data_IF_557665059405
#
_entry.id   IF_557665059405
#
_cell.length_a   1.000
_cell.length_b   1.000
_cell.length_c   1.000
_cell.angle_alpha   90.00
_cell.angle_beta   90.00
_cell.angle_gamma   90.00
#
_symmetry.space_group_name_H-M   'P 1'
#
loop_
_entity.id
_entity.type
_entity.pdbx_description
1 polymer ?
#
# COMPACT_ATOMS: atom_id res chain seq x y z
N UNK A 1 5.36 -20.98 -5.61
CA UNK A 1 5.85 -19.76 -5.03
C UNK A 1 5.44 -18.20 -6.56
N UNK A 2 5.01 -17.00 -5.96
CA UNK A 2 4.25 -16.52 -6.92
C UNK A 2 5.79 -15.89 -7.64
N UNK A 3 5.85 -16.10 -8.92
CA UNK A 3 7.00 -14.85 -9.64
C UNK A 3 6.54 -13.74 -9.94
N UNK A 4 7.81 -13.15 -10.10
CA UNK A 4 7.79 -11.72 -10.54
C UNK A 4 7.11 -11.37 -11.66
N UNK A 5 5.92 -10.75 -11.67
CA UNK A 5 4.89 -10.18 -12.64
C UNK A 5 5.13 -9.12 -13.27
N UNK A 6 5.25 -8.94 -14.17
CA UNK A 6 5.73 -7.38 -15.31
C UNK A 6 4.88 -7.13 -16.04
N UNK A 7 3.68 -8.13 -15.81
CA UNK A 7 2.65 -7.35 -17.16
C UNK A 7 1.89 -6.06 -16.86
N UNK A 8 1.04 -5.83 -17.48
CA UNK A 8 0.02 -4.33 -17.47
C UNK A 8 -0.95 -5.12 -16.56
N UNK A 9 -1.54 -6.16 -16.61
CA UNK A 9 -2.51 -6.39 -15.82
C UNK A 9 -2.01 -6.66 -14.44
N UNK A 10 -0.72 -7.09 -13.68
CA UNK A 10 -0.06 -6.66 -12.59
C UNK A 10 -0.47 -5.49 -12.12
N UNK A 11 -0.10 -4.56 -12.76
CA UNK A 11 0.26 -2.96 -12.53
C UNK A 11 -1.27 -2.40 -12.93
N UNK A 12 -2.22 -2.84 -13.83
CA UNK A 12 -3.29 -1.74 -13.83
C UNK A 12 -4.69 -2.59 -13.59
N UNK A 13 -4.56 -3.43 -13.36
CA UNK A 13 -5.40 -4.77 -13.29
C UNK A 13 -5.36 -5.76 -11.80
N UNK A 14 -4.50 -5.18 -11.09
CA UNK A 14 -4.36 -5.96 -10.20
C UNK A 14 -5.08 -6.98 -9.11
N UNK A 15 -6.46 -6.35 -9.01
CA UNK A 15 -7.67 -6.96 -8.66
C UNK A 15 -8.16 -8.21 -9.33
N UNK A 16 -7.80 -8.46 -10.38
CA UNK A 16 -7.99 -9.45 -11.14
C UNK A 16 -7.28 -10.83 -11.26
N UNK A 17 -6.40 -11.09 -10.34
CA UNK A 17 -5.06 -11.98 -9.89
C UNK A 17 -6.27 -12.69 -8.60
N UNK A 18 -5.75 -14.45 -9.21
CA UNK A 18 -6.37 -14.82 -8.21
C UNK A 18 -5.63 -14.33 -6.61
N UNK A 19 -6.82 -14.08 -6.03
CA UNK A 19 -6.30 -13.78 -4.25
C UNK A 19 -5.30 -15.38 -3.69
N UNK A 20 -4.08 -15.13 -2.87
CA UNK A 20 -3.35 -15.84 -2.09
C UNK A 20 -3.53 -16.31 -0.89
N UNK A 21 -4.75 -16.09 -0.40
CA UNK A 21 -6.10 -16.61 0.40
C UNK A 21 -6.42 -18.02 0.33
N UNK A 22 -6.25 -18.81 1.13
CA UNK A 22 -6.78 -20.16 0.97
C UNK A 22 -7.39 -20.76 2.18
N UNK A 23 -9.05 -21.40 2.00
CA UNK A 23 -9.14 -21.81 3.27
C UNK A 23 -8.43 -22.10 4.55
N UNK A 24 -8.45 -21.92 5.64
CA UNK A 24 -7.84 -22.17 6.79
C UNK A 24 -6.61 -21.13 7.46
N UNK A 25 -6.53 -20.23 6.30
CA UNK A 25 -4.99 -19.63 6.32
C UNK A 25 -5.61 -18.64 7.60
N UNK A 26 -4.28 -18.45 8.67
CA UNK A 26 -4.06 -17.98 9.59
C UNK A 26 -3.91 -16.71 9.62
N UNK A 27 -4.05 -15.35 10.11
CA UNK A 27 -2.94 -14.17 10.13
C UNK A 27 -1.50 -14.57 10.71
N UNK A 28 -2.37 -15.05 11.98
CA UNK A 28 -1.04 -15.33 12.49
C UNK A 28 0.45 -16.48 12.14
N UNK A 29 -0.13 -17.15 11.09
CA UNK A 29 0.40 -17.75 10.66
C UNK A 29 1.17 -17.31 9.29
N UNK A 30 0.89 -16.64 8.81
CA UNK A 30 1.55 -16.17 7.44
C UNK A 30 1.85 -14.89 7.78
N UNK A 31 1.80 -14.07 9.00
CA UNK A 31 2.22 -12.93 9.12
C UNK A 31 1.31 -11.84 8.87
N UNK A 32 1.11 -10.48 9.45
CA UNK A 32 0.69 -9.49 9.20
C UNK A 32 0.90 -8.91 8.30
N UNK A 33 2.15 -8.77 7.80
CA UNK A 33 2.59 -7.35 6.38
C UNK A 33 2.18 -8.14 5.37
N UNK A 34 1.94 -9.61 5.38
CA UNK A 34 2.05 -10.49 4.03
C UNK A 34 0.25 -10.38 3.92
N UNK A 35 -0.28 -10.52 4.72
CA UNK A 35 -1.73 -10.21 5.20
C UNK A 35 -1.98 -8.86 4.29
N UNK A 36 -1.59 -7.77 4.90
CA UNK A 36 -1.72 -6.39 4.52
C UNK A 36 -1.29 -5.96 2.85
N UNK A 37 0.07 -6.45 2.47
CA UNK A 37 0.38 -6.82 0.85
C UNK A 37 -0.83 -7.18 0.27
N UNK A 38 -1.60 -8.39 0.41
CA UNK A 38 -2.64 -8.71 -0.30
C UNK A 38 -3.91 -8.62 -0.10
N UNK A 39 -4.22 -7.78 1.53
CA UNK A 39 -5.77 -6.78 1.10
C UNK A 39 -5.35 -5.28 0.69
N UNK A 40 -4.18 -4.85 0.18
CA UNK A 40 -3.95 -3.91 0.10
C UNK A 40 -4.08 -3.56 -2.00
N UNK A 41 -3.31 -4.93 -2.23
CA UNK A 41 -3.86 -5.31 -3.51
C UNK A 41 -5.27 -5.62 -3.87
N UNK A 42 -6.23 -6.38 -3.14
CA UNK A 42 -7.30 -6.46 -3.30
C UNK A 42 -7.91 -5.33 -3.54
N UNK A 43 -7.23 -3.97 -2.32
CA UNK A 43 -8.46 -2.95 -2.30
C UNK A 43 -8.74 -2.24 -3.64
N UNK A 44 -8.09 -2.79 -4.96
CA UNK A 44 -8.14 -2.10 -6.32
C UNK A 44 -9.60 -3.03 -6.46
N UNK A 45 -10.70 -3.56 -6.02
CA UNK A 45 -11.35 -4.30 -6.97
C UNK A 45 -12.57 -2.87 -6.87
N UNK A 46 -13.41 -3.35 -8.07
CA UNK A 46 -14.10 -2.04 -8.06
C UNK A 46 -16.05 -2.51 -7.10
N UNK A 47 -15.10 -3.04 -5.56
CA UNK A 47 -16.28 -3.53 -4.87
C UNK A 47 -17.49 -2.12 -4.85
N UNK A 48 -17.59 -0.63 -5.12
CA UNK A 48 -18.38 -0.11 -4.89
C UNK A 48 -19.44 0.18 -5.98
N UNK A 49 -18.77 -0.15 -7.54
CA UNK A 49 -19.55 -0.18 -8.59
C UNK A 49 -19.79 -0.96 -9.12
N UNK A 50 -19.74 -2.57 -8.71
CA UNK A 50 -19.35 -3.73 -8.97
C UNK A 50 -19.99 -4.61 -7.72
N UNK A 51 -20.96 -5.20 -7.92
CA UNK A 51 -21.63 -5.74 -6.73
C UNK A 51 -20.89 -8.01 -6.95
N UNK A 52 -20.77 -8.01 -7.96
CA UNK A 52 -20.25 -9.21 -8.21
C UNK A 52 -18.87 -8.91 -7.49
N UNK A 53 -18.10 -8.42 -7.48
CA UNK A 53 -16.33 -7.92 -7.64
C UNK A 53 -16.56 -7.75 -5.93
N UNK A 54 -17.87 -7.19 -5.27
CA UNK A 54 -17.91 -7.14 -4.04
C UNK A 54 -18.31 -7.91 -2.91
N UNK A 55 -18.96 -9.14 -3.64
CA UNK A 55 -19.18 -10.58 -3.16
C UNK A 55 -18.08 -10.87 -2.69
N UNK A 56 -17.39 -10.87 -4.08
CA UNK A 56 -16.01 -11.92 -4.16
C UNK A 56 -14.81 -11.28 -3.42
N UNK A 57 -14.76 -10.17 -2.92
CA UNK A 57 -14.24 -9.39 -1.79
C UNK A 57 -14.42 -9.93 -0.48
N UNK A 58 -15.65 -9.98 -0.39
CA UNK A 58 -16.65 -10.55 1.30
C UNK A 58 -15.77 -11.82 1.70
N UNK A 59 -16.16 -12.49 0.19
CA UNK A 59 -15.77 -14.40 0.09
C UNK A 59 -14.75 -14.60 0.08
N UNK A 60 -13.56 -13.78 -0.18
CA UNK A 60 -11.92 -13.69 -0.03
C UNK A 60 -11.79 -13.11 1.63
N UNK A 61 -12.20 -12.00 2.32
CA UNK A 61 -12.13 -11.48 3.40
C UNK A 61 -12.68 -12.83 4.89
N UNK A 62 -13.34 -13.37 4.12
CA UNK A 62 -14.09 -14.76 5.05
C UNK A 62 -13.29 -15.67 5.08
N UNK A 63 -12.42 -15.66 4.43
CA UNK A 63 -11.36 -17.16 4.37
C UNK A 63 -10.27 -16.99 5.47
N UNK A 64 -9.86 -15.73 5.89
CA UNK A 64 -9.39 -15.04 6.90
C UNK A 64 -9.90 -14.93 8.17
N UNK A 65 -11.26 -14.98 8.43
CA UNK A 65 -12.08 -14.79 9.02
C UNK A 65 -12.15 -13.47 9.58
N UNK A 66 -11.86 -12.58 8.07
CA UNK A 66 -12.31 -10.97 8.56
C UNK A 66 -13.77 -10.58 8.26
N UNK A 67 -14.26 -10.06 9.10
CA UNK A 67 -15.67 -10.31 9.10
C UNK A 67 -16.24 -8.19 9.41
N UNK A 68 -17.50 -8.25 9.57
CA UNK A 68 -18.12 -6.90 9.91
C UNK A 68 -16.98 -5.68 8.16
N UNK A 69 -17.33 -6.25 7.07
CA UNK A 69 -16.88 -5.60 6.19
C UNK A 69 -17.91 -4.06 5.86
N UNK A 70 -17.21 -2.82 5.55
CA UNK A 70 -17.45 -2.01 5.08
C UNK A 70 -16.71 -1.29 4.03
N UNK A 71 -17.08 -0.84 3.07
CA UNK A 71 -16.57 -0.35 1.97
C UNK A 71 -16.78 1.41 2.39
N UNK A 72 -15.79 2.29 1.69
CA UNK A 72 -15.66 3.80 1.88
C UNK A 72 -15.36 4.12 0.51
N UNK A 73 -16.52 4.80 0.00
CA UNK A 73 -16.08 6.07 -0.90
C UNK A 73 -16.18 7.60 -1.16
N UNK A 74 -15.17 8.37 -1.63
CA UNK A 74 -15.75 9.52 -2.17
C UNK A 74 -15.51 10.02 -3.66
N UNK A 75 -16.75 10.27 -4.26
CA UNK A 75 -16.77 10.27 -5.77
C UNK A 75 -16.10 11.15 -5.92
N UNK A 76 -16.51 12.37 -5.61
CA UNK A 76 -15.75 14.18 -6.14
C UNK A 76 -14.07 13.46 -6.06
N UNK A 77 -13.49 12.80 -5.21
CA UNK A 77 -11.81 12.78 -5.44
C UNK A 77 -11.10 11.22 -5.67
N UNK A 78 -12.18 10.34 -6.19
CA UNK A 78 -11.71 8.62 -6.78
C UNK A 78 -11.76 7.83 -5.37
N UNK A 79 -11.62 8.65 -3.92
CA UNK A 79 -10.87 7.65 -2.81
C UNK A 79 -11.89 6.45 -2.38
N UNK A 80 -10.75 5.64 -2.60
CA UNK A 80 -11.99 4.48 -1.80
C UNK A 80 -11.06 4.02 -0.45
N UNK A 81 -11.48 2.85 0.03
CA UNK A 81 -11.29 2.22 1.63
C UNK A 81 -12.11 1.15 1.61
N UNK A 82 -11.21 0.28 2.36
CA UNK A 82 -12.51 -0.73 2.89
C UNK A 82 -12.15 -0.66 4.33
N UNK A 83 -12.58 -1.39 5.44
CA UNK A 83 -12.73 -2.22 6.94
C UNK A 83 -13.09 -3.52 7.41
N UNK A 84 -12.61 -4.21 7.85
CA UNK A 84 -13.10 -5.23 8.20
C UNK A 84 -12.80 -5.88 9.82
N UNK A 85 -13.04 -6.73 10.33
CA UNK A 85 -13.01 -6.98 11.95
C UNK A 85 -12.24 -8.51 12.06
N UNK A 86 -11.47 -8.85 12.42
CA UNK A 86 -10.41 -10.51 12.51
C UNK A 86 -11.17 -10.83 13.73
N UNK A 87 -12.41 -11.89 13.41
CA UNK A 87 -13.43 -12.15 14.29
C UNK A 87 -12.69 -12.75 15.43
N UNK A 88 -11.60 -13.25 15.59
CA UNK A 88 -11.12 -14.17 16.23
C UNK A 88 -10.10 -13.60 17.37
N UNK A 89 -9.58 -12.22 17.00
CA UNK A 89 -9.08 -11.32 17.52
C UNK A 89 -9.49 -10.43 18.16
N UNK A 90 -10.82 -9.72 17.58
CA UNK A 90 -10.83 -8.29 17.86
C UNK A 90 -10.36 -7.66 16.71
N UNK A 91 -9.36 -7.42 15.88
CA UNK A 91 -8.24 -7.05 14.95
C UNK A 91 -8.84 -6.06 14.13
N UNK A 92 -8.95 -4.64 14.16
CA UNK A 92 -9.38 -3.95 12.87
C UNK A 92 -8.64 -3.68 11.92
N UNK A 93 -9.23 -3.78 10.63
CA UNK A 93 -8.33 -3.52 9.42
C UNK A 93 -8.79 -2.29 8.56
N UNK A 94 -8.07 -1.21 8.38
CA UNK A 94 -8.71 -0.39 7.61
C UNK A 94 -7.45 -0.18 6.04
N UNK A 95 -7.74 -0.44 4.74
CA UNK A 95 -7.27 -0.73 3.79
C UNK A 95 -7.51 0.36 2.77
N UNK A 96 -6.89 1.28 2.68
CA UNK A 96 -7.05 2.39 1.58
C UNK A 96 -6.90 1.65 -0.12
N UNK A 97 -7.22 2.19 -0.91
CA UNK A 97 -6.79 1.68 -2.14
C UNK A 97 -6.03 2.58 -2.41
N UNK A 98 -5.49 2.57 -3.84
CA UNK A 98 -4.67 3.63 -4.15
C UNK A 98 -4.99 4.40 -5.61
N UNK A 99 -4.51 4.74 -6.41
CA UNK A 99 -4.95 5.07 -7.91
C UNK A 99 -5.17 4.52 -8.52
N UNK A 100 -6.53 4.88 -9.14
CA UNK A 100 -6.73 4.31 -10.30
C UNK A 100 -5.55 3.82 -11.28
N UNK A 101 -5.56 3.11 -11.79
CA UNK A 101 -4.22 2.36 -12.93
C UNK A 101 -3.75 3.19 -13.75
N UNK A 102 -4.64 4.23 -14.26
CA UNK A 102 -4.49 5.48 -15.69
C UNK A 102 -3.71 6.47 -14.96
N UNK A 103 -3.31 6.79 -13.48
CA UNK A 103 -3.11 7.58 -13.13
C UNK A 103 -2.01 7.51 -12.35
N UNK A 104 -1.17 6.36 -12.27
CA UNK A 104 -0.03 6.27 -11.80
C UNK A 104 1.34 7.47 -12.10
N UNK A 105 1.22 7.45 -13.58
CA UNK A 105 1.97 8.23 -14.41
C UNK A 105 1.61 9.89 -13.96
N UNK A 106 0.70 10.08 -13.88
CA UNK A 106 0.30 11.48 -13.32
C UNK A 106 0.73 11.61 -11.58
N UNK A 107 0.72 10.41 -10.97
CA UNK A 107 0.89 10.66 -9.33
C UNK A 107 2.75 11.31 -9.37
N UNK A 108 3.25 10.52 -10.06
CA UNK A 108 5.04 10.11 -10.73
C UNK A 108 5.23 11.43 -10.65
N UNK A 109 4.42 12.02 -11.90
CA UNK A 109 4.89 13.19 -12.45
C UNK A 109 4.42 14.65 -11.86
N UNK A 110 3.18 14.47 -11.23
CA UNK A 110 2.91 15.43 -10.45
C UNK A 110 3.53 16.35 -9.27
N UNK A 111 4.64 17.01 -9.90
CA UNK A 111 5.28 17.44 -9.15
C UNK A 111 4.79 19.24 -8.30
N UNK A 112 3.32 19.31 -8.29
CA UNK A 112 2.49 20.93 -8.08
C UNK A 112 2.38 19.80 -7.03
N UNK A 113 3.38 19.80 -6.03
CA UNK A 113 3.22 19.28 -4.46
C UNK A 113 2.94 20.84 -3.78
N UNK A 114 1.55 21.27 -3.59
CA UNK A 114 1.80 22.30 -2.84
C UNK A 114 1.70 21.93 -1.02
N UNK A 115 1.94 22.20 -0.05
CA UNK A 115 2.34 22.01 1.20
C UNK A 115 0.84 22.60 2.24
N UNK A 116 0.18 21.74 3.00
CA UNK A 116 -0.98 22.43 4.09
C UNK A 116 -0.51 21.96 4.94
N UNK A 117 -0.59 22.88 6.07
CA UNK A 117 -0.62 22.69 7.36
C UNK A 117 -1.58 21.18 8.11
N UNK A 118 -0.87 20.33 8.93
CA UNK A 118 -1.17 19.32 9.27
C UNK A 118 -1.50 19.06 11.22
N UNK A 119 -2.89 18.89 11.68
CA UNK A 119 -3.46 18.70 12.84
C UNK A 119 -2.26 18.23 13.84
N UNK A 120 -1.60 17.14 13.26
CA UNK A 120 -0.56 16.28 13.63
C UNK A 120 0.72 16.91 13.80
N UNK A 121 1.03 18.03 13.35
CA UNK A 121 2.18 18.66 12.63
C UNK A 121 2.78 18.26 11.82
N UNK A 122 3.57 19.61 11.45
CA UNK A 122 4.50 19.84 10.14
C UNK A 122 3.35 19.83 8.85
N UNK A 123 4.09 19.88 7.65
CA UNK A 123 2.97 19.97 6.38
C UNK A 123 2.79 18.40 5.61
N UNK A 124 2.00 18.59 5.07
CA UNK A 124 1.57 17.01 4.23
C UNK A 124 1.31 17.82 2.79
N UNK A 125 0.87 16.47 2.18
CA UNK A 125 0.68 17.16 0.44
C UNK A 125 -1.15 17.48 0.80
N UNK A 126 -1.36 18.36 0.03
CA UNK A 126 -2.56 18.85 -0.30
C UNK A 126 -3.61 18.28 -0.71
N UNK A 127 -3.20 17.50 -1.78
CA UNK A 127 -3.79 16.21 -2.46
C UNK A 127 -4.21 15.15 -1.31
N UNK A 128 -2.99 14.44 -0.98
CA UNK A 128 -3.37 13.84 0.13
C UNK A 128 -4.46 14.08 1.37
N UNK A 129 -3.97 14.65 1.75
CA UNK A 129 -4.94 15.42 2.74
C UNK A 129 -6.45 15.34 2.19
N UNK A 130 -6.77 16.39 0.87
CA UNK A 130 -7.76 16.34 0.35
C UNK A 130 -8.89 15.09 0.31
N UNK A 131 -7.79 13.86 -0.39
CA UNK A 131 -8.11 12.35 0.14
C UNK A 131 -8.59 11.92 1.02
N UNK A 132 -7.66 12.18 1.94
CA UNK A 132 -8.31 11.68 3.06
C UNK A 132 -9.33 12.20 3.88
N UNK A 133 -9.78 13.36 4.15
CA UNK A 133 -10.15 14.39 4.38
C UNK A 133 -11.54 13.33 4.06
N UNK A 134 -12.00 13.78 2.43
CA UNK A 134 -12.81 12.79 1.85
C UNK A 134 -13.77 11.57 2.52
N UNK A 135 -13.14 10.32 3.01
CA UNK A 135 -13.83 9.33 3.14
C UNK A 135 -13.46 9.20 5.00
N UNK A 136 -12.84 10.26 5.43
CA UNK A 136 -12.05 10.14 6.94
C UNK A 136 -13.71 9.98 7.92
N UNK A 137 -14.57 10.82 7.94
CA UNK A 137 -15.76 10.74 8.88
C UNK A 137 -16.63 9.63 8.90
N UNK A 138 -16.96 8.75 7.04
CA UNK A 138 -17.08 7.66 7.47
C UNK A 138 -16.44 6.54 7.79
N UNK A 139 -15.20 6.59 7.84
CA UNK A 139 -14.53 5.49 8.46
C UNK A 139 -14.45 5.87 10.19
N UNK A 140 -14.33 7.08 10.76
CA UNK A 140 -14.59 7.53 12.02
C UNK A 140 -15.46 6.91 12.68
N UNK A 141 -16.70 7.06 11.60
CA UNK A 141 -18.14 6.72 12.24
C UNK A 141 -18.08 5.26 12.38
N UNK A 142 -17.36 4.46 11.90
CA UNK A 142 -17.22 2.81 11.90
C UNK A 142 -16.27 2.61 12.47
N UNK A 143 -15.09 3.27 13.14
CA UNK A 143 -14.30 3.21 13.94
C UNK A 143 -15.05 3.20 15.35
N UNK A 144 -15.83 3.82 15.78
CA UNK A 144 -17.04 4.18 16.79
C UNK A 144 -17.63 3.41 17.49
N UNK A 145 -18.52 2.06 16.19
CA UNK A 145 -19.07 1.42 15.94
C UNK A 145 -18.32 0.30 16.86
N UNK A 146 -16.86 0.16 16.76
CA UNK A 146 -16.06 -0.87 16.44
C UNK A 146 -15.09 -0.44 17.38
N UNK A 147 -15.70 0.03 18.48
CA UNK A 147 -14.89 0.77 19.89
C UNK A 147 -13.87 -0.47 20.61
N UNK A 148 -14.69 -1.18 20.95
CA UNK A 148 -14.40 -2.31 21.73
C UNK A 148 -13.27 -3.03 20.96
N UNK A 149 -12.54 -2.43 19.78
CA UNK A 149 -11.69 -3.70 19.07
C UNK A 149 -10.26 -3.72 19.84
N UNK A 150 -9.33 -4.48 19.63
CA UNK A 150 -8.10 -5.25 20.20
C UNK A 150 -7.55 -4.26 19.73
N UNK A 151 -7.02 -4.24 18.36
CA UNK A 151 -6.20 -2.88 18.14
C UNK A 151 -6.68 -2.41 16.53
N UNK A 152 -6.25 -1.64 16.05
CA UNK A 152 -6.16 -1.11 14.75
C UNK A 152 -5.02 -1.26 14.05
N UNK A 153 -5.05 -1.82 12.94
CA UNK A 153 -4.22 -1.78 11.67
C UNK A 153 -3.91 -1.02 10.12
N UNK A 154 -3.54 -0.16 9.81
CA UNK A 154 -3.78 0.65 8.78
C UNK A 154 -2.73 0.11 7.54
N UNK A 155 -3.33 -0.13 6.31
CA UNK A 155 -2.30 -0.63 5.43
C UNK A 155 -2.66 0.37 3.81
N UNK A 156 -2.11 0.04 2.66
CA UNK A 156 -1.96 0.76 1.51
C UNK A 156 -1.27 0.86 0.90
N UNK A 157 -1.39 0.63 -0.73
CA UNK A 157 -0.31 0.53 -1.65
C UNK A 157 -0.26 2.06 -2.67
N UNK A 158 0.79 2.13 -2.98
CA UNK A 158 0.50 3.55 -3.74
C UNK A 158 -0.08 4.76 -2.69
N UNK A 159 -1.39 5.41 -3.89
CA UNK A 159 -1.44 6.98 -2.87
C UNK A 159 -2.52 5.88 -1.66
N UNK A 160 -2.92 5.13 -1.81
CA UNK A 160 -3.81 4.38 -0.41
C UNK A 160 -2.55 4.36 0.78
N UNK A 161 -1.14 4.29 0.45
CA UNK A 161 -0.33 4.28 1.28
C UNK A 161 0.30 5.77 2.09
N UNK A 162 -0.39 6.89 1.19
CA UNK A 162 -0.31 7.93 1.67
C UNK A 162 -1.46 8.29 2.54
N UNK A 163 -2.82 7.94 1.83
CA UNK A 163 -3.91 8.06 2.91
C UNK A 163 -3.49 7.41 4.14
N UNK A 164 -3.25 5.69 4.35
CA UNK A 164 -2.51 4.76 5.53
C UNK A 164 -1.88 5.82 6.15
N UNK A 165 -0.14 6.26 6.31
CA UNK A 165 0.49 7.10 6.64
C UNK A 165 -0.41 8.42 7.24
N UNK A 166 -1.12 9.35 6.82
CA UNK A 166 -2.06 9.89 7.45
C UNK A 166 -2.98 9.84 8.70
N UNK A 167 -4.18 8.56 8.18
CA UNK A 167 -4.78 8.13 9.21
C UNK A 167 -3.89 7.30 10.28
N UNK A 168 -2.63 7.26 10.35
CA UNK A 168 -1.75 6.78 11.55
C UNK A 168 -1.79 7.60 12.09
N UNK A 169 -1.53 8.90 12.06
CA UNK A 169 -0.83 10.04 12.57
C UNK A 169 -2.49 10.94 13.35
N UNK A 170 -3.33 10.96 12.55
CA UNK A 170 -4.65 11.26 13.06
C UNK A 170 -5.23 10.02 13.89
N UNK A 171 -5.18 8.41 13.43
CA UNK A 171 -6.08 7.63 14.60
C UNK A 171 -5.12 6.91 15.20
N UNK A 172 -3.85 7.23 15.88
CA UNK A 172 -2.64 6.82 16.71
C UNK A 172 -3.22 4.69 16.75
N UNK A 173 -3.02 4.57 15.18
CA UNK A 173 -3.02 3.00 15.73
C UNK A 173 -2.18 2.17 16.07
N UNK A 174 -2.15 0.75 15.75
CA UNK A 174 -1.38 -0.16 16.57
C UNK A 174 -0.12 -0.20 15.81
N UNK A 175 -0.89 -0.26 14.13
CA UNK A 175 0.09 -0.55 13.24
C UNK A 175 -0.11 0.07 11.55
N UNK A 176 0.95 0.63 11.26
CA UNK A 176 1.08 0.89 9.63
C UNK A 176 1.94 -0.02 8.75
N UNK A 177 1.27 -0.22 7.73
CA UNK A 177 1.61 -1.44 6.76
C UNK A 177 1.85 -0.68 5.30
N UNK A 178 2.75 -0.10 4.64
CA UNK A 178 2.77 0.50 3.62
C UNK A 178 3.36 -0.22 2.32
N UNK A 179 3.12 -0.04 0.76
CA UNK A 179 3.77 -0.92 0.36
C UNK A 179 3.90 0.53 -1.20
N UNK A 180 4.71 0.86 -1.89
CA UNK A 180 4.92 1.48 -2.58
C UNK A 180 4.65 2.92 -2.09
N UNK A 181 5.07 3.21 -0.82
CA UNK A 181 4.35 4.72 -0.32
C UNK A 181 5.20 6.01 -1.30
N UNK A 182 4.62 7.12 -1.41
CA UNK A 182 5.10 8.35 -1.60
C UNK A 182 5.57 8.96 -0.68
N UNK A 183 6.41 9.91 -0.61
CA UNK A 183 6.82 11.03 0.56
C UNK A 183 5.51 11.77 0.76
N UNK A 184 4.93 11.54 1.77
CA UNK A 184 3.61 12.29 2.32
C UNK A 184 3.93 13.35 2.91
N UNK A 185 5.08 13.83 3.81
CA UNK A 185 4.92 15.30 4.43
C UNK A 185 6.38 15.65 4.68
N UNK A 186 6.22 16.57 5.52
CA UNK A 186 7.93 17.47 5.73
C UNK A 186 8.44 16.47 7.04
N UNK A 187 9.85 16.99 7.27
CA UNK A 187 10.47 16.08 8.18
C UNK A 187 9.59 16.41 9.51
N UNK A 188 8.81 17.24 9.87
CA UNK A 188 8.24 17.25 10.85
C UNK A 188 7.33 16.01 11.05
N UNK A 189 6.31 15.84 10.08
CA UNK A 189 5.18 15.13 10.16
C UNK A 189 5.91 13.79 10.16
N UNK A 190 6.71 13.57 9.07
CA UNK A 190 7.12 12.41 8.75
C UNK A 190 7.84 11.59 10.37
N UNK A 191 8.44 12.81 11.52
CA UNK A 191 8.93 11.91 12.80
C UNK A 191 7.88 11.89 13.40
N UNK A 192 6.67 12.20 13.58
CA UNK A 192 5.37 11.61 14.17
C UNK A 192 5.07 10.39 13.54
N UNK A 193 5.23 10.14 12.77
CA UNK A 193 5.32 8.34 12.24
C UNK A 193 6.31 7.93 12.70
N UNK A 194 7.51 7.82 12.88
CA UNK A 194 8.61 7.74 13.17
C UNK A 194 8.67 6.90 14.59
N UNK A 195 8.13 7.49 15.42
CA UNK A 195 8.28 7.41 17.00
C UNK A 195 7.19 6.03 17.05
N UNK A 196 6.98 5.64 16.36
CA UNK A 196 5.79 4.16 16.41
C UNK A 196 6.62 3.36 15.99
N UNK A 197 7.40 2.22 16.59
CA UNK A 197 7.76 0.92 16.24
C UNK A 197 7.26 0.02 15.15
N UNK A 198 5.85 0.27 15.10
CA UNK A 198 5.30 -0.40 14.10
C UNK A 198 4.57 0.00 12.97
N UNK A 199 5.68 1.16 12.52
CA UNK A 199 5.26 1.58 11.17
C UNK A 199 6.33 1.09 10.00
N UNK A 200 5.62 0.47 8.98
CA UNK A 200 6.73 -0.41 7.95
C UNK A 200 6.05 0.05 7.06
N UNK A 201 7.75 0.69 5.96
CA UNK A 201 7.31 0.88 4.21
C UNK A 201 7.90 0.12 3.96
N UNK A 202 7.24 -0.96 2.95
CA UNK A 202 8.25 -1.67 2.19
C UNK A 202 8.29 -0.56 0.68
N UNK A 203 9.63 -1.10 0.34
CA UNK A 203 10.20 -0.20 -1.18
C UNK A 203 10.62 -1.18 -1.58
N UNK A 204 10.01 -1.35 -3.11
CA UNK A 204 10.22 -2.03 -4.01
C UNK A 204 11.82 -1.30 -5.01
N UNK A 205 12.28 -2.85 -5.28
CA UNK A 205 13.81 -2.18 -5.95
C UNK A 205 13.94 -0.72 -6.68
N UNK A 206 13.15 -1.01 -8.02
CA UNK A 206 12.94 0.25 -8.67
C UNK A 206 11.66 0.92 -8.58
N UNK A 207 10.97 0.85 -7.52
CA UNK A 207 9.41 1.35 -7.51
C UNK A 207 9.62 3.18 -7.41
N UNK A 208 9.32 3.75 -8.57
CA UNK A 208 9.45 4.98 -8.49
C UNK A 208 8.66 6.21 -7.68
N UNK A 209 7.18 5.32 -7.59
CA UNK A 209 6.29 5.98 -6.57
C UNK A 209 6.93 6.43 -5.07
N UNK A 210 7.86 4.93 -4.40
CA UNK A 210 8.66 5.32 -3.20
C UNK A 210 9.73 6.63 -2.95
N UNK A 211 10.08 7.14 -4.31
CA UNK A 211 10.96 8.60 -5.02
C UNK A 211 10.34 9.33 -4.95
N UNK A 212 9.24 9.40 -4.63
CA UNK A 212 8.28 11.12 -5.38
C UNK A 212 7.56 11.38 -3.89
N UNK A 213 7.55 12.95 -3.85
CA UNK A 213 8.41 13.78 -4.08
C UNK A 213 10.42 13.71 -4.14
N UNK A 214 10.95 13.83 -5.13
CA UNK A 214 12.39 13.38 -5.05
C UNK A 214 12.97 14.22 -3.76
N UNK A 215 14.28 13.71 -3.07
CA UNK A 215 14.91 13.73 -2.05
C UNK A 215 15.28 15.46 -2.15
N UNK A 216 15.45 15.92 -1.79
CA UNK A 216 16.26 17.30 -1.55
C UNK A 216 15.12 18.68 -1.79
N UNK A 217 13.70 17.74 -1.70
CA UNK A 217 12.57 19.05 -1.41
C UNK A 217 12.36 18.87 -0.24
N UNK A 218 11.15 19.38 0.75
CA UNK A 218 10.92 19.52 2.03
C UNK A 218 10.34 18.28 2.68
N UNK A 219 10.10 17.17 1.45
CA UNK A 219 9.36 16.19 1.37
C UNK A 219 10.40 14.77 2.17
N UNK A 220 9.95 14.68 3.18
CA UNK A 220 10.77 13.42 4.51
C UNK A 220 9.98 11.72 4.20
N UNK A 221 10.58 10.67 4.38
CA UNK A 221 10.34 9.35 4.57
C UNK A 221 9.86 9.41 5.39
N UNK A 222 8.51 8.49 5.91
CA UNK A 222 7.67 8.21 7.15
C UNK A 222 8.04 6.59 7.11
N UNK A 223 8.58 5.95 8.42
CA UNK A 223 8.24 5.24 8.80
C UNK A 223 9.56 4.33 8.46
N UNK A 224 9.74 2.75 9.23
CA UNK A 224 10.74 2.25 9.05
C UNK A 224 10.98 1.16 7.58
N UNK A 225 11.93 1.95 6.96
CA UNK A 225 12.01 1.21 5.24
C UNK A 225 12.11 -0.06 5.22
N UNK A 226 11.61 -1.30 4.87
CA UNK A 226 12.02 -2.88 4.01
C UNK A 226 12.04 -2.91 2.84
N UNK A 227 13.17 -2.95 2.68
CA UNK A 227 13.54 -2.75 1.02
C UNK A 227 13.24 -4.31 0.74
N UNK A 228 12.69 -4.23 -0.76
CA UNK A 228 12.66 -5.31 -1.52
C UNK A 228 13.56 -5.26 -2.46
N UNK A 229 14.83 -6.18 -2.61
CA UNK A 229 15.85 -6.39 -3.90
C UNK A 229 15.22 -6.62 -5.08
N UNK A 230 16.07 -6.53 -6.03
CA UNK A 230 15.85 -6.51 -7.91
C UNK A 230 15.02 -8.15 -7.69
N UNK A 231 15.75 -9.36 -6.67
CA UNK A 231 15.18 -10.72 -6.65
C UNK A 231 14.33 -10.77 -6.19
N UNK A 232 13.23 -10.03 -5.14
CA UNK A 232 12.35 -9.93 -4.87
C UNK A 232 12.59 -10.60 -2.75
N UNK A 233 13.79 -10.43 -2.58
CA UNK A 233 13.91 -10.95 -1.21
C UNK A 233 13.94 -9.39 -0.50
N UNK A 234 13.85 -9.65 1.14
CA UNK A 234 13.22 -8.60 1.65
C UNK A 234 14.99 -8.66 2.13
N UNK A 235 15.61 -6.90 2.31
CA UNK A 235 17.01 -7.19 2.52
C UNK A 235 17.04 -5.98 3.73
N UNK A 236 17.57 -6.03 4.74
CA UNK A 236 17.70 -5.13 6.24
C UNK A 236 19.03 -4.57 6.09
N UNK A 237 19.44 -3.43 6.00
CA UNK A 237 20.79 -3.15 6.76
C UNK A 237 21.60 -2.91 5.56
N UNK A 238 20.93 -2.76 4.40
CA UNK A 238 21.84 -2.28 2.94
C UNK A 238 21.90 -0.51 3.43
N UNK A 239 23.30 -0.37 2.82
CA UNK A 239 23.56 0.66 2.94
C UNK A 239 23.19 1.62 1.59
N UNK A 240 23.19 2.99 1.33
CA UNK A 240 22.53 3.91 0.08
C UNK A 240 23.30 3.22 -1.08
N UNK A 241 24.79 2.23 -0.89
CA UNK A 241 25.37 2.65 -2.53
C UNK A 241 25.54 1.03 -2.35
N UNK A 242 24.82 0.45 -1.74
CA UNK A 242 24.26 -1.00 -2.05
C UNK A 242 22.73 -0.93 -2.73
N UNK A 243 21.85 -0.58 -2.51
CA UNK A 243 20.94 -0.20 -3.01
C UNK A 243 20.63 0.47 -4.34
N UNK A 244 21.53 1.69 -4.32
CA UNK A 244 21.57 2.10 -5.59
C UNK A 244 22.42 0.97 -6.60
N UNK A 245 23.75 0.11 -6.61
CA UNK A 245 23.95 -0.86 -7.00
C UNK A 245 23.26 -1.67 -7.52
N UNK A 246 22.27 -2.46 -6.39
CA UNK A 246 20.81 -3.45 -6.96
C UNK A 246 20.20 -2.57 -7.64
N UNK A 247 19.42 -1.26 -7.89
CA UNK A 247 18.63 -1.15 -8.76
C UNK A 247 19.50 -0.34 -10.10
N UNK A 248 20.69 -0.34 -10.15
CA UNK A 248 21.10 -0.10 -11.48
C UNK A 248 21.53 -1.34 -11.97
N UNK A 249 21.46 -2.35 -11.75
CA UNK A 249 21.87 -3.68 -12.17
C UNK A 249 20.46 -4.53 -11.84
N UNK A 250 19.15 -4.30 -11.54
CA UNK A 250 17.87 -4.08 -11.65
C UNK A 250 17.28 -3.79 -13.01
N UNK A 251 17.63 -2.79 -13.42
CA UNK A 251 17.39 -1.77 -14.50
C UNK A 251 18.19 -2.42 -16.01
N UNK A 252 19.35 -2.53 -15.76
CA UNK A 252 20.24 -3.19 -16.89
C UNK A 252 19.65 -4.73 -17.25
N UNK A 253 18.89 -5.22 -16.50
CA UNK A 253 18.79 -6.38 -16.69
C UNK A 253 17.41 -6.44 -16.97
N UNK A 254 16.57 -5.68 -16.77
CA UNK A 254 15.17 -5.53 -17.22
C UNK A 254 14.55 -5.54 -18.85
N UNK A 255 15.27 -4.93 -19.09
CA UNK A 255 14.90 -4.76 -20.93
C UNK A 255 14.98 -6.31 -21.52
N UNK A 256 15.87 -6.85 -21.65
CA UNK A 256 16.06 -8.32 -22.31
C UNK A 256 15.17 -9.15 -21.67
N UNK A 257 14.79 -9.08 -20.06
CA UNK A 257 14.35 -10.73 -19.53
C UNK A 257 12.46 -9.98 -19.70
N UNK A 258 12.06 -8.92 -19.44
CA UNK A 258 11.04 -8.59 -19.46
C UNK A 258 10.23 -7.80 -20.15
N UNK A 259 10.86 -6.73 -20.69
CA UNK A 259 10.33 -5.19 -21.62
C UNK A 259 10.04 -6.21 -22.66
N UNK A 260 10.49 -7.45 -23.67
CA UNK A 260 10.60 -7.59 -24.77
C UNK A 260 9.31 -8.62 -24.87
N UNK A 261 8.84 -8.91 -23.90
CA UNK A 261 7.60 -9.85 -23.96
C UNK A 261 6.43 -8.90 -24.01
N UNK A 262 5.51 -9.37 -24.89
CA UNK A 262 4.06 -8.62 -25.44
C UNK A 262 3.45 -8.83 -23.80
N UNK A 263 2.73 -7.35 -23.49
CA UNK A 263 1.87 -7.39 -22.97
C UNK A 263 2.81 -6.87 -21.30
N UNK A 264 3.81 -6.98 -21.42
CA UNK A 264 4.78 -6.76 -20.08
C UNK A 264 4.35 -5.05 -20.24
N UNK A 265 4.96 -4.38 -18.87
CA UNK A 265 5.26 -2.69 -18.59
C UNK A 265 6.85 -2.50 -19.41
N UNK A 266 7.12 -1.43 -19.73
CA UNK A 266 8.30 -1.44 -20.62
C UNK A 266 9.64 -0.83 -19.46
N UNK A 267 9.18 -0.44 -18.90
CA UNK A 267 10.26 -0.04 -17.28
C UNK A 267 10.29 -0.55 -16.27
N UNK A 268 11.20 -1.30 -15.43
CA UNK A 268 11.42 -1.78 -14.40
C UNK A 268 10.51 -0.64 -13.27
N UNK A 269 10.47 0.26 -13.65
CA UNK A 269 9.91 1.11 -11.95
C UNK A 269 8.74 1.43 -11.54
N UNK A 270 7.97 1.08 -13.10
CA UNK A 270 6.41 1.12 -12.94
C UNK A 270 6.07 -0.47 -12.61
N UNK A 271 7.00 -1.61 -13.15
CA UNK A 271 6.63 -2.97 -12.83
C UNK A 271 6.98 -3.19 -11.35
N UNK A 272 8.20 -2.94 -10.60
CA UNK A 272 8.40 -2.85 -9.38
C UNK A 272 7.30 -2.34 -8.32
N UNK A 273 6.42 -1.10 -9.26
CA UNK A 273 5.16 -0.92 -8.61
C UNK A 273 3.80 -1.63 -8.09
N UNK A 274 3.85 -2.85 -8.84
CA UNK A 274 2.95 -3.71 -9.01
C UNK A 274 3.03 -3.86 -7.71
N UNK A 275 1.22 -4.04 -7.31
CA UNK A 275 0.77 -4.59 -6.06
C UNK A 275 1.21 -6.23 -5.75
N UNK A 276 0.95 -6.73 -6.50
CA UNK A 276 1.65 -8.26 -6.90
C UNK A 276 3.04 -8.44 -5.98
N UNK A 277 3.79 -7.75 -6.43
CA UNK A 277 5.12 -7.71 -6.79
C UNK A 277 5.58 -7.30 -5.11
N UNK A 278 4.66 -6.93 -4.53
CA UNK A 278 4.66 -6.84 -2.81
C UNK A 278 4.10 -8.13 -2.22
N UNK A 279 3.39 -8.34 -2.61
CA UNK A 279 2.35 -9.66 -2.57
C UNK A 279 3.67 -10.97 -1.99
N UNK A 280 3.88 -10.98 -3.74
CA UNK A 280 5.36 -12.19 -3.82
C UNK A 280 6.40 -11.67 -3.01
N UNK A 281 6.89 -10.80 -2.66
CA UNK A 281 7.98 -10.84 -1.45
C UNK A 281 7.75 -10.69 -0.21
N UNK A 282 6.23 -11.24 0.59
CA UNK A 282 6.20 -10.81 1.58
C UNK A 282 5.56 -12.65 2.00
N UNK A 283 4.87 -13.23 0.73
CA UNK A 283 4.68 -14.64 0.80
C UNK A 283 5.58 -15.57 -0.14
N UNK A 284 6.73 -15.74 0.33
CA UNK A 284 7.64 -16.37 -0.02
C UNK A 284 7.59 -17.84 0.06
N UNK A 285 6.65 -18.45 -1.05
CA UNK A 285 6.48 -20.12 -1.13
C UNK A 285 5.18 -20.64 -0.05
N UNK A 286 4.40 -19.68 -0.71
CA UNK A 286 2.77 -20.04 -0.27
C UNK A 286 2.46 -21.48 -1.35
N UNK A 287 2.90 -22.36 -1.56
CA UNK A 287 2.69 -23.77 -2.23
C UNK A 287 1.60 -24.07 -2.24
#
# INVERSE_FOLDING_TARGET
MIDYDASRDALYRPALRPTVFVPGMRIAAVGIDAICAELSRLAYAPFESDEAQRRRLIEILELLGLTSWMGFNAAATGTEAFAAIDSEHGDAFVIFRGTAPGDIKDLATDLNVRPVAWAGGGNVHAGFATAFASVRDQIETWLETHAARSSLTLAGHSLGAALATLAMSRWQASRLVTFGCPRVGDERFSATIADTAAARRYVGCCDIVCNVPPAGTWYADAGSMRYIDRGGALREGLDPAEMAADRARARREYPATYAIRPGNVLVREFADHSPINYVRALLPGSV
#
